data_IF_442813487077
#
_entry.id   IF_442813487077
#
_cell.length_a   1.000
_cell.length_b   1.000
_cell.length_c   1.000
_cell.angle_alpha   90.00
_cell.angle_beta   90.00
_cell.angle_gamma   90.00
#
_symmetry.space_group_name_H-M   'P 1'
#
loop_
_entity.id
_entity.type
_entity.pdbx_description
1 polymer ?
#
# COMPACT_ATOMS: atom_id res chain seq x y z
N UNK A 1 106.11 -21.00 1.98
CA UNK A 1 105.25 -20.13 1.06
C UNK A 1 103.97 -20.78 0.74
N UNK A 2 103.38 -20.69 1.79
CA UNK A 2 101.88 -21.66 1.75
C UNK A 2 100.72 -20.61 1.73
N UNK A 3 99.88 -20.26 0.62
CA UNK A 3 98.31 -19.46 0.43
C UNK A 3 97.50 -20.07 1.06
N UNK A 4 96.66 -20.06 1.82
CA UNK A 4 95.61 -20.80 2.56
C UNK A 4 94.61 -20.10 1.90
N UNK A 5 93.24 -20.61 0.97
CA UNK A 5 92.34 -20.65 0.41
C UNK A 5 91.23 -20.62 1.29
N UNK A 6 90.49 -19.68 2.01
CA UNK A 6 89.22 -19.78 2.25
C UNK A 6 88.04 -19.76 1.56
N UNK A 7 87.25 -21.18 1.56
CA UNK A 7 86.34 -20.98 1.24
C UNK A 7 84.90 -20.21 1.73
N UNK A 8 84.71 -19.56 1.07
CA UNK A 8 83.29 -18.98 1.66
C UNK A 8 82.02 -19.48 1.05
N UNK A 9 81.01 -19.90 2.45
CA UNK A 9 79.85 -20.77 1.99
C UNK A 9 79.10 -19.70 1.56
N UNK A 10 78.07 -19.10 0.55
CA UNK A 10 77.15 -18.79 0.27
C UNK A 10 75.64 -19.05 0.75
N UNK A 11 75.10 -19.12 1.93
CA UNK A 11 73.91 -19.62 1.90
C UNK A 11 72.63 -18.80 1.29
N UNK A 12 72.03 -19.26 0.34
CA UNK A 12 71.15 -18.49 -0.27
C UNK A 12 69.66 -18.99 -0.03
N UNK A 13 69.22 -18.30 0.79
CA UNK A 13 67.49 -18.44 1.74
C UNK A 13 66.55 -18.19 0.82
N UNK A 14 66.28 -19.28 -0.31
CA UNK A 14 65.06 -19.13 -0.85
C UNK A 14 63.86 -18.58 -0.35
N UNK A 15 63.24 -17.35 0.35
CA UNK A 15 62.01 -17.24 0.44
C UNK A 15 60.73 -17.36 -0.38
N UNK A 16 59.79 -18.17 -0.20
CA UNK A 16 58.75 -18.76 -0.87
C UNK A 16 57.90 -17.75 -0.22
N UNK A 17 57.19 -16.68 -0.67
CA UNK A 17 56.55 -15.91 -0.62
C UNK A 17 54.58 -16.98 -1.06
N UNK A 18 54.47 -17.42 0.04
CA UNK A 18 52.84 -17.77 -0.35
C UNK A 18 51.97 -16.74 -0.59
N UNK A 19 51.52 -16.05 -1.66
CA UNK A 19 50.44 -15.13 -2.08
C UNK A 19 49.02 -15.63 -1.69
N UNK A 20 48.61 -15.79 -0.68
CA UNK A 20 47.07 -16.12 -0.15
C UNK A 20 45.97 -15.28 -0.65
N UNK A 21 45.56 -15.49 -2.30
CA UNK A 21 44.65 -15.10 -2.50
C UNK A 21 43.09 -15.35 -2.33
N UNK A 22 42.54 -14.57 -1.29
CA UNK A 22 41.55 -13.87 -0.53
C UNK A 22 40.96 -14.08 -1.80
N UNK A 23 40.40 -14.95 -2.48
CA UNK A 23 38.76 -14.89 -3.00
C UNK A 23 37.74 -14.73 -2.70
N UNK A 24 37.67 -12.96 -2.78
CA UNK A 24 36.46 -12.42 -2.44
C UNK A 24 35.36 -12.92 -2.72
N UNK A 25 34.72 -13.95 -2.44
CA UNK A 25 33.08 -14.43 -2.77
C UNK A 25 32.89 -12.96 -2.70
N UNK A 26 32.46 -12.42 -4.14
CA UNK A 26 30.90 -11.79 -4.69
C UNK A 26 29.95 -12.61 -4.66
N UNK A 27 29.50 -12.58 -3.53
CA UNK A 27 27.80 -13.10 -3.27
C UNK A 27 27.02 -12.47 -4.52
N UNK A 28 27.25 -12.87 -5.37
CA UNK A 28 25.69 -12.54 -6.51
C UNK A 28 24.52 -12.57 -5.71
N UNK A 29 24.27 -11.42 -5.52
CA UNK A 29 22.95 -11.16 -5.25
C UNK A 29 21.94 -11.75 -6.41
N UNK A 30 21.64 -12.48 -5.62
CA UNK A 30 20.76 -13.29 -6.62
C UNK A 30 19.10 -12.36 -6.21
N UNK A 31 18.40 -12.45 -7.35
CA UNK A 31 17.07 -11.54 -7.27
C UNK A 31 16.16 -12.18 -6.65
N UNK A 32 16.04 -11.27 -5.24
CA UNK A 32 15.39 -12.11 -4.08
C UNK A 32 14.09 -12.25 -4.63
N UNK A 33 13.32 -13.11 -4.52
CA UNK A 33 12.68 -13.60 -4.74
C UNK A 33 10.80 -13.39 -3.77
N UNK A 34 10.10 -12.64 -4.26
CA UNK A 34 9.18 -12.40 -2.85
C UNK A 34 8.11 -13.61 -2.60
N UNK A 35 7.85 -13.54 -1.40
CA UNK A 35 7.40 -14.83 -0.86
C UNK A 35 6.39 -14.00 0.23
N UNK A 36 4.87 -14.77 0.72
CA UNK A 36 4.26 -14.76 0.98
C UNK A 36 4.11 -15.78 2.36
N UNK A 37 3.98 -15.25 3.57
CA UNK A 37 3.73 -15.64 4.62
C UNK A 37 2.47 -15.80 5.76
N UNK A 38 2.07 -16.61 6.46
CA UNK A 38 0.74 -16.06 7.02
C UNK A 38 1.24 -17.10 8.37
N UNK A 39 0.67 -16.19 9.13
CA UNK A 39 0.30 -16.80 10.74
C UNK A 39 -0.63 -15.35 11.44
N UNK A 40 -0.52 -14.43 11.95
CA UNK A 40 -1.32 -13.71 12.72
C UNK A 40 -1.78 -12.81 12.00
N UNK A 41 -0.88 -12.62 11.39
CA UNK A 41 -1.10 -11.45 9.73
C UNK A 41 -0.32 -12.20 8.48
N UNK A 42 -0.71 -11.62 7.33
CA UNK A 42 -0.10 -12.10 5.91
C UNK A 42 1.05 -10.80 5.69
N UNK A 43 2.07 -11.35 5.58
CA UNK A 43 3.15 -11.09 5.30
C UNK A 43 4.01 -11.13 4.00
N UNK A 44 4.20 -10.02 2.83
CA UNK A 44 4.86 -10.11 1.47
C UNK A 44 6.12 -9.65 1.93
N UNK A 45 7.30 -10.26 1.37
CA UNK A 45 8.59 -9.64 1.72
C UNK A 45 9.52 -10.55 0.43
N UNK A 46 10.58 -9.38 0.22
CA UNK A 46 11.65 -10.06 -0.86
C UNK A 46 13.00 -10.08 -0.05
N UNK A 47 13.33 -11.48 0.41
CA UNK A 47 14.31 -11.85 0.78
C UNK A 47 14.26 -11.62 2.76
N UNK A 48 14.95 -10.77 2.88
CA UNK A 48 14.60 -10.73 4.78
C UNK A 48 13.69 -9.37 4.48
N UNK A 49 13.55 -8.49 3.27
CA UNK A 49 13.05 -7.20 3.53
C UNK A 49 11.01 -7.38 3.41
N UNK A 50 10.54 -6.79 4.44
CA UNK A 50 9.25 -7.18 4.28
C UNK A 50 8.46 -5.67 3.69
N UNK A 51 8.05 -5.95 2.54
CA UNK A 51 7.07 -5.01 1.49
C UNK A 51 6.12 -4.26 2.13
N UNK A 52 4.82 -5.34 2.46
CA UNK A 52 3.87 -4.92 2.92
C UNK A 52 3.42 -6.45 3.98
N UNK A 53 2.30 -5.81 5.00
CA UNK A 53 1.58 -6.40 5.81
C UNK A 53 0.02 -6.28 5.99
N UNK A 54 -0.93 -7.33 5.33
CA UNK A 54 -2.03 -7.45 5.53
C UNK A 54 -2.86 -7.81 7.02
N UNK A 55 -3.71 -7.10 7.39
CA UNK A 55 -4.09 -7.44 8.62
C UNK A 55 -5.51 -8.50 8.15
N UNK A 56 -5.89 -9.45 7.83
CA UNK A 56 -6.65 -10.15 7.96
C UNK A 56 -7.05 -10.55 9.58
N UNK A 57 -6.85 -10.54 10.47
CA UNK A 57 -7.27 -10.40 11.95
C UNK A 57 -7.61 -9.32 12.39
N UNK A 58 -9.28 -9.31 13.88
CA UNK A 58 -9.73 -7.95 13.94
C UNK A 58 -8.42 -7.45 14.31
N UNK A 59 -8.15 -6.15 14.46
CA UNK A 59 -7.21 -4.90 14.84
C UNK A 59 -7.87 -4.47 16.15
N UNK A 60 -8.30 -4.08 17.15
CA UNK A 60 -8.53 -3.33 17.91
C UNK A 60 -7.98 -1.84 18.42
N UNK A 61 -8.94 -1.12 18.94
CA UNK A 61 -8.62 -0.13 19.12
C UNK A 61 -7.90 0.13 20.21
N UNK A 62 -6.56 1.81 20.38
CA UNK A 62 -5.76 1.89 21.38
C UNK A 62 -6.94 1.87 22.60
N UNK A 63 -6.39 1.11 23.95
CA UNK A 63 -6.97 0.74 25.34
C UNK A 63 -7.48 1.96 25.43
N UNK A 64 -9.16 2.08 25.91
CA UNK A 64 -9.69 3.12 26.69
C UNK A 64 -10.38 3.82 25.39
N UNK A 65 -10.15 3.32 23.97
CA UNK A 65 -11.23 4.02 22.78
C UNK A 65 -12.57 2.94 22.47
N UNK A 66 -13.38 3.58 21.95
CA UNK A 66 -14.25 2.80 21.38
C UNK A 66 -14.24 1.75 20.74
N UNK A 67 -14.39 0.77 21.29
CA UNK A 67 -14.14 -0.70 20.67
C UNK A 67 -14.92 -1.27 19.06
N UNK A 68 -15.79 -0.17 18.53
CA UNK A 68 -16.64 -0.14 17.32
C UNK A 68 -15.32 0.35 16.41
N UNK A 69 -14.59 0.89 16.87
CA UNK A 69 -13.24 1.21 15.67
C UNK A 69 -12.74 -0.08 15.49
N UNK A 70 -12.62 -1.12 16.23
CA UNK A 70 -12.34 -2.38 16.01
C UNK A 70 -12.32 -2.79 14.14
N UNK A 71 -11.48 -3.01 13.22
CA UNK A 71 -10.97 -3.99 11.89
C UNK A 71 -10.35 -4.51 11.36
N UNK A 72 -10.67 -5.46 10.49
CA UNK A 72 -9.81 -6.01 9.79
C UNK A 72 -9.85 -5.66 8.08
N UNK A 73 -9.00 -6.48 7.59
CA UNK A 73 -9.12 -6.00 5.74
C UNK A 73 -8.26 -5.65 5.28
N UNK A 74 -7.43 -4.59 5.81
CA UNK A 74 -6.51 -3.68 5.54
C UNK A 74 -4.76 -3.72 5.74
N UNK A 75 -4.02 -3.08 5.00
CA UNK A 75 -2.55 -3.04 4.38
C UNK A 75 -1.75 -2.30 5.43
N UNK A 76 -1.78 -2.71 6.43
CA UNK A 76 -0.48 -2.09 7.37
C UNK A 76 0.40 -2.99 7.82
N UNK A 77 1.48 -2.80 8.30
CA UNK A 77 2.55 -1.82 7.42
C UNK A 77 2.33 -1.89 6.14
N UNK A 78 2.89 -0.67 5.67
CA UNK A 78 3.32 -0.76 4.12
C UNK A 78 4.73 -0.26 4.19
N UNK A 79 5.72 -0.84 3.38
CA UNK A 79 7.18 -0.41 3.95
C UNK A 79 7.92 0.28 2.33
N UNK A 80 8.87 1.51 2.52
CA UNK A 80 9.49 1.33 1.42
C UNK A 80 10.90 0.09 1.36
N UNK A 81 11.30 0.05 0.08
CA UNK A 81 12.39 -0.65 -0.28
C UNK A 81 13.60 -0.93 0.95
N UNK A 82 13.71 0.62 1.38
CA UNK A 82 14.63 0.79 2.58
C UNK A 82 14.06 0.37 3.98
N UNK A 83 12.91 -0.45 4.29
CA UNK A 83 12.04 -1.00 5.35
C UNK A 83 11.84 0.27 6.18
N UNK A 84 11.50 1.52 5.45
CA UNK A 84 10.60 2.75 6.39
C UNK A 84 9.11 2.49 6.03
N UNK A 85 8.44 2.92 6.88
CA UNK A 85 6.81 2.23 6.84
C UNK A 85 5.90 3.59 6.68
N UNK A 86 5.18 3.28 5.41
CA UNK A 86 4.50 4.32 4.39
C UNK A 86 3.19 4.57 5.49
N UNK A 87 2.72 3.72 6.65
CA UNK A 87 1.47 4.00 6.51
C UNK A 87 0.92 4.00 8.00
N UNK A 88 -0.28 4.47 8.50
CA UNK A 88 -0.57 4.79 9.55
C UNK A 88 -1.64 4.24 9.74
N UNK A 89 -2.15 3.20 11.66
CA UNK A 89 -3.67 2.71 11.63
C UNK A 89 -3.94 3.79 12.66
N UNK A 90 -5.47 3.91 12.96
CA UNK A 90 -5.82 4.59 14.26
C UNK A 90 -5.60 5.56 14.97
N UNK A 91 -4.93 6.79 13.73
CA UNK A 91 -4.93 8.03 15.04
C UNK A 91 -5.27 8.36 15.54
N UNK A 92 -5.15 9.36 16.73
CA UNK A 92 -6.12 9.46 17.93
C UNK A 92 -7.17 10.63 17.08
N UNK A 93 -6.77 11.49 16.16
CA UNK A 93 -7.59 12.58 15.81
C UNK A 93 -8.39 11.83 14.65
N UNK A 94 -8.28 10.43 14.36
CA UNK A 94 -9.20 9.81 13.10
C UNK A 94 -9.31 8.07 13.31
N UNK A 95 -9.31 7.35 14.46
CA UNK A 95 -9.60 5.99 15.54
C UNK A 95 -10.15 5.31 13.34
N UNK A 96 -10.93 5.48 12.99
CA UNK A 96 -11.55 5.03 11.11
C UNK A 96 -10.37 5.06 10.70
N UNK A 97 -9.02 5.13 10.17
CA UNK A 97 -8.12 5.51 9.13
C UNK A 97 -7.10 4.30 9.47
N UNK A 98 -7.32 3.35 8.28
CA UNK A 98 -6.31 1.53 8.41
C UNK A 98 -5.02 1.74 7.61
N UNK A 99 -4.37 2.76 7.73
CA UNK A 99 -3.26 2.25 6.33
C UNK A 99 -3.81 2.37 4.70
N UNK A 100 -3.74 0.85 4.41
CA UNK A 100 -4.43 1.17 3.05
C UNK A 100 -5.87 0.09 3.28
N UNK A 101 -6.64 0.89 2.73
CA UNK A 101 -8.09 0.48 2.63
C UNK A 101 -9.07 0.79 1.80
N UNK A 102 -10.32 0.17 1.45
CA UNK A 102 -11.13 0.08 0.67
C UNK A 102 -12.70 0.54 1.82
N UNK A 103 -13.34 1.26 1.81
CA UNK A 103 -14.83 1.52 2.29
C UNK A 103 -15.94 2.10 1.80
N UNK A 104 -17.16 2.03 2.18
CA UNK A 104 -17.88 2.92 1.68
C UNK A 104 -19.13 3.92 2.71
N UNK A 105 -18.71 5.11 2.45
CA UNK A 105 -20.06 6.10 3.23
C UNK A 105 -21.37 6.40 2.48
N UNK A 106 -21.97 6.62 3.42
CA UNK A 106 -23.69 7.46 3.20
C UNK A 106 -24.18 6.19 1.68
N UNK A 107 -24.21 5.24 2.35
CA UNK A 107 -24.69 4.04 1.21
C UNK A 107 -26.41 3.59 1.68
N UNK A 108 -27.36 3.12 0.93
CA UNK A 108 -28.48 2.64 1.13
C UNK A 108 -28.59 1.60 1.16
N UNK A 109 -28.83 0.66 2.05
CA UNK A 109 -29.35 -0.75 1.78
C UNK A 109 -30.76 -1.36 2.45
N UNK A 110 -31.69 -1.70 1.58
CA UNK A 110 -32.97 -2.55 2.47
C UNK A 110 -34.04 -1.29 3.40
N UNK A 111 -33.40 -0.16 2.52
CA UNK A 111 -34.13 0.69 3.55
C UNK A 111 -33.23 1.38 4.73
N UNK A 112 -31.92 1.24 5.14
CA UNK A 112 -30.98 1.91 5.92
C UNK A 112 -30.28 2.26 5.20
N UNK A 113 -29.87 3.49 6.08
CA UNK A 113 -28.47 4.26 6.00
C UNK A 113 -27.62 3.86 6.12
N UNK A 114 -26.62 3.09 5.85
CA UNK A 114 -25.45 2.35 6.37
C UNK A 114 -23.91 3.52 6.27
N UNK A 115 -22.57 3.31 7.30
CA UNK A 115 -21.78 4.12 6.90
C UNK A 115 -21.05 2.87 7.03
N UNK A 116 -20.30 1.95 5.92
CA UNK A 116 -18.82 1.45 6.27
C UNK A 116 -17.40 2.23 6.40
N UNK A 117 -17.18 3.38 6.07
CA UNK A 117 -15.96 3.94 6.71
C UNK A 117 -15.85 4.67 7.87
N UNK A 118 -16.86 5.46 8.43
CA UNK A 118 -17.26 5.82 9.70
C UNK A 118 -17.72 4.72 10.78
N UNK A 119 -17.19 3.91 11.24
CA UNK A 119 -17.61 2.28 11.67
C UNK A 119 -18.15 2.94 13.34
N UNK A 120 -17.71 4.39 13.94
CA UNK A 120 -18.06 4.63 15.55
C UNK A 120 -19.62 4.66 15.51
N UNK A 121 -20.15 4.80 14.36
CA UNK A 121 -21.66 5.00 14.36
C UNK A 121 -22.27 3.61 14.56
N UNK A 122 -21.95 2.93 14.19
CA UNK A 122 -22.51 1.14 14.49
C UNK A 122 -23.31 0.87 13.57
N UNK A 123 -23.56 1.70 12.57
CA UNK A 123 -24.16 1.02 10.99
C UNK A 123 -23.56 0.08 10.37
N UNK A 124 -22.29 -0.35 10.07
CA UNK A 124 -21.67 -1.72 9.38
C UNK A 124 -20.14 -1.50 9.64
N UNK A 125 -20.00 -2.21 9.39
CA UNK A 125 -18.14 -2.56 9.46
C UNK A 125 -17.94 -3.45 7.72
N UNK A 126 -16.38 -2.95 7.52
CA UNK A 126 -15.73 -4.19 6.55
C UNK A 126 -14.91 -5.10 7.33
N UNK A 127 -15.28 -6.50 6.95
CA UNK A 127 -14.58 -8.05 7.93
C UNK A 127 -13.99 -8.61 6.90
N UNK A 128 -12.82 -8.77 6.94
CA UNK A 128 -12.27 -9.95 6.49
C UNK A 128 -12.80 -11.21 6.87
N UNK A 129 -13.28 -12.46 5.62
CA UNK A 129 -14.26 -13.51 5.74
C UNK A 129 -13.11 -14.64 5.60
N UNK A 130 -12.30 -14.64 4.35
CA UNK A 130 -11.04 -15.85 3.89
C UNK A 130 -10.21 -15.26 3.14
N UNK A 131 -9.51 -15.93 2.75
CA UNK A 131 -7.92 -16.17 1.62
C UNK A 131 -8.86 -16.82 0.54
N UNK A 132 -9.42 -16.06 -0.83
CA UNK A 132 -9.68 -17.10 -1.56
C UNK A 132 -8.55 -17.76 -2.58
N UNK A 133 -7.45 -16.91 -2.70
CA UNK A 133 -6.34 -17.63 -3.53
C UNK A 133 -5.12 -16.98 -2.94
N UNK A 134 -4.04 -18.12 -2.87
CA UNK A 134 -2.76 -16.96 -2.76
C UNK A 134 -1.73 -17.86 -3.64
N UNK A 135 -0.71 -17.00 -4.35
CA UNK A 135 0.40 -17.58 -4.93
C UNK A 135 1.39 -16.63 -4.89
N UNK A 136 2.61 -17.38 -4.89
CA UNK A 136 3.97 -16.83 -4.93
C UNK A 136 5.14 -17.61 -5.56
N UNK A 137 5.78 -16.83 -6.91
CA UNK A 137 6.63 -17.02 -7.84
C UNK A 137 7.31 -16.15 -7.85
N UNK A 138 8.21 -16.47 -8.91
CA UNK A 138 9.44 -15.60 -9.41
C UNK A 138 9.24 -14.12 -9.97
N UNK A 139 8.56 -14.28 -10.30
CA UNK A 139 7.69 -12.46 -10.86
C UNK A 139 6.93 -11.79 -9.51
N UNK A 140 6.90 -12.54 -8.98
CA UNK A 140 5.12 -12.19 -7.32
C UNK A 140 4.60 -12.66 -6.57
N UNK A 141 4.55 -11.88 -5.62
CA UNK A 141 3.26 -12.67 -4.95
C UNK A 141 2.15 -12.49 -4.55
N UNK A 142 1.00 -12.99 -4.01
CA UNK A 142 -0.24 -12.13 -4.41
C UNK A 142 -1.20 -13.25 -3.39
N UNK A 143 -2.30 -12.31 -2.73
CA UNK A 143 -3.05 -13.10 -2.62
C UNK A 143 -4.76 -11.98 -2.82
N UNK A 144 -5.65 -13.18 -3.09
CA UNK A 144 -7.08 -12.49 -2.92
C UNK A 144 -7.88 -13.07 -1.86
N UNK A 145 -8.30 -11.78 -0.83
CA UNK A 145 -9.32 -11.45 0.14
C UNK A 145 -10.84 -11.49 0.17
N UNK A 146 -11.60 -12.22 0.30
CA UNK A 146 -13.22 -11.87 0.34
C UNK A 146 -13.19 -10.93 1.97
N UNK A 147 -13.47 -9.86 1.41
CA UNK A 147 -13.64 -8.96 2.82
C UNK A 147 -15.26 -9.14 2.69
N UNK A 148 -16.31 -8.59 3.50
CA UNK A 148 -17.75 -8.51 3.67
C UNK A 148 -18.16 -6.97 3.88
N UNK A 149 -18.94 -6.34 3.31
CA UNK A 149 -19.56 -5.10 4.24
C UNK A 149 -20.49 -5.62 4.50
N UNK A 150 -20.46 -5.40 6.12
CA UNK A 150 -21.36 -5.59 6.74
C UNK A 150 -22.22 -5.24 7.75
N UNK A 151 -24.02 -4.92 7.30
CA UNK A 151 -24.51 -4.10 7.87
C UNK A 151 -25.11 -4.45 9.58
N UNK A 152 -24.97 -3.57 9.99
CA UNK A 152 -25.50 -3.52 11.46
C UNK A 152 -27.51 -3.71 11.57
N UNK A 153 -28.24 -4.47 11.54
CA UNK A 153 -29.62 -4.31 11.80
C UNK A 153 -30.15 -3.87 12.58
N UNK A 154 -31.28 -3.03 13.22
CA UNK A 154 -31.92 -2.46 14.19
C UNK A 154 -31.97 -3.61 15.23
N UNK A 155 -32.45 -5.16 14.61
CA UNK A 155 -32.98 -5.88 15.75
C UNK A 155 -31.65 -6.65 16.32
N UNK A 156 -30.30 -6.45 15.59
CA UNK A 156 -29.17 -6.56 16.58
C UNK A 156 -28.22 -7.77 15.33
N UNK A 157 -29.10 -8.24 14.37
CA UNK A 157 -28.77 -9.05 13.31
C UNK A 157 -27.39 -8.34 12.32
N UNK A 158 -27.01 -9.38 11.67
CA UNK A 158 -25.89 -9.14 10.93
C UNK A 158 -26.46 -9.40 9.74
N UNK A 159 -26.09 -8.33 8.39
CA UNK A 159 -26.38 -8.74 6.71
C UNK A 159 -25.15 -8.55 6.19
N UNK A 160 -24.81 -9.17 5.44
CA UNK A 160 -23.85 -9.01 4.30
C UNK A 160 -24.38 -7.88 3.53
N UNK A 161 -24.36 -6.85 2.71
CA UNK A 161 -24.50 -6.30 1.87
C UNK A 161 -23.70 -6.36 0.46
N UNK A 162 -22.36 -6.27 0.30
CA UNK A 162 -21.44 -6.03 -0.52
C UNK A 162 -20.48 -7.28 -0.11
N UNK A 163 -20.11 -8.27 -1.20
CA UNK A 163 -18.74 -9.01 -1.56
C UNK A 163 -17.67 -8.70 -2.11
N UNK A 164 -16.48 -8.17 -1.43
CA UNK A 164 -15.55 -7.70 -2.11
C UNK A 164 -14.34 -8.74 -1.93
N UNK A 165 -13.83 -9.08 -3.69
CA UNK A 165 -12.97 -9.84 -3.71
C UNK A 165 -11.26 -8.72 -3.77
N UNK A 166 -10.93 -8.17 -2.79
CA UNK A 166 -9.60 -7.72 -2.62
C UNK A 166 -8.33 -8.81 -3.24
N UNK A 167 -8.09 -8.62 -4.84
CA UNK A 167 -6.36 -9.40 -5.19
C UNK A 167 -5.17 -8.37 -4.91
N UNK A 168 -4.19 -8.63 -4.00
CA UNK A 168 -3.17 -7.76 -4.02
C UNK A 168 -2.47 -8.53 -4.56
N UNK A 169 -1.16 -7.81 -5.77
CA UNK A 169 -0.26 -8.72 -6.49
C UNK A 169 1.23 -7.77 -5.52
N UNK A 170 2.33 -8.04 -4.99
CA UNK A 170 3.24 -7.49 -5.04
C UNK A 170 4.41 -8.14 -6.02
N UNK A 171 4.97 -7.46 -7.18
CA UNK A 171 6.03 -7.76 -7.69
C UNK A 171 7.27 -7.84 -6.83
N UNK A 172 8.34 -8.57 -7.43
CA UNK A 172 9.81 -8.11 -7.25
C UNK A 172 10.01 -6.92 -7.71
N UNK A 173 10.90 -6.07 -6.32
CA UNK A 173 11.53 -4.98 -6.04
C UNK A 173 12.84 -5.72 -7.41
N UNK A 174 12.69 -3.90 -7.80
CA UNK A 174 13.42 -3.83 -9.91
C UNK A 174 14.98 -4.39 -9.04
N UNK A 175 15.79 -4.87 -9.43
CA UNK A 175 16.84 -5.31 -9.34
C UNK A 175 17.41 -3.62 -8.92
N UNK A 176 18.78 -3.52 -8.42
CA UNK A 176 19.02 -2.06 -8.15
C UNK A 176 18.39 -0.62 -8.10
N UNK A 177 16.92 -1.75 -7.98
CA UNK A 177 15.99 -0.23 -7.51
C UNK A 177 15.76 0.32 -6.68
N UNK A 178 15.42 1.62 -6.37
CA UNK A 178 14.62 2.15 -5.19
C UNK A 178 13.38 2.25 -4.85
N UNK A 179 12.68 0.96 -5.90
CA UNK A 179 10.83 0.91 -5.64
C UNK A 179 10.52 -0.57 -6.46
N UNK A 180 9.50 -0.76 -6.02
CA UNK A 180 8.16 -2.29 -5.92
C UNK A 180 7.50 -1.54 -6.71
N UNK A 181 6.31 -2.32 -7.03
CA UNK A 181 5.16 -2.13 -7.46
C UNK A 181 4.01 -3.47 -6.57
N UNK A 182 3.18 -2.56 -6.63
CA UNK A 182 1.53 -3.31 -5.91
C UNK A 182 0.64 -3.19 -6.62
N UNK A 183 0.23 -3.93 -7.36
CA UNK A 183 -1.34 -3.68 -8.09
C UNK A 183 -2.37 -4.51 -6.73
N UNK A 184 -3.69 -3.48 -7.18
CA UNK A 184 -5.26 -3.60 -5.92
C UNK A 184 -5.90 -3.94 -7.19
N UNK A 185 -6.94 -5.41 -6.91
CA UNK A 185 -8.04 -5.25 -7.25
C UNK A 185 -8.87 -5.25 -6.80
N UNK A 186 -9.98 -4.86 -6.62
CA UNK A 186 -11.23 -4.66 -5.72
C UNK A 186 -12.47 -4.90 -6.91
N UNK A 187 -13.03 -6.31 -6.71
CA UNK A 187 -14.01 -6.78 -7.45
C UNK A 187 -15.52 -7.04 -6.25
N UNK A 188 -16.32 -6.16 -6.67
CA UNK A 188 -18.00 -6.52 -5.50
C UNK A 188 -18.63 -6.40 -6.20
N UNK A 189 -19.80 -7.57 -5.62
CA UNK A 189 -20.57 -8.07 -5.98
C UNK A 189 -21.60 -7.73 -4.81
N UNK A 190 -23.05 -7.39 -5.06
CA UNK A 190 -23.94 -7.45 -4.05
C UNK A 190 -24.41 -9.04 -3.57
N UNK A 191 -24.12 -9.11 -2.26
CA UNK A 191 -24.40 -10.37 -1.24
C UNK A 191 -25.84 -11.21 -1.60
N UNK A 192 -26.38 -10.14 -1.48
CA UNK A 192 -28.31 -10.53 -2.34
C UNK A 192 -28.92 -10.01 -3.19
N UNK A 193 -29.96 -10.44 -3.18
CA UNK A 193 -31.02 -9.91 -4.12
C UNK A 193 -31.11 -7.93 -4.41
N UNK A 194 -30.86 -7.40 -3.14
CA UNK A 194 -31.28 -6.39 -2.68
C UNK A 194 -29.74 -5.92 -3.50
N UNK A 195 -29.99 -4.32 -4.16
CA UNK A 195 -29.06 -3.62 -4.79
C UNK A 195 -28.15 -2.70 -3.27
N UNK A 196 -27.22 -2.15 -3.60
CA UNK A 196 -26.29 -0.92 -2.48
C UNK A 196 -26.59 0.26 -3.54
N UNK A 197 -26.97 1.29 -3.18
CA UNK A 197 -26.35 2.75 -3.56
C UNK A 197 -25.36 3.33 -3.22
N UNK A 198 -24.14 3.68 -3.22
CA UNK A 198 -23.46 4.43 -2.93
C UNK A 198 -23.74 5.79 -2.91
N UNK A 199 -24.35 6.95 -2.25
CA UNK A 199 -24.46 8.01 -2.96
C UNK A 199 -23.30 9.12 -2.78
N UNK A 200 -23.51 10.14 -3.78
CA UNK A 200 -22.07 11.07 -3.39
C UNK A 200 -21.66 11.60 -2.20
N UNK A 201 -20.45 11.61 -2.16
CA UNK A 201 -20.36 11.87 -0.81
C UNK A 201 -18.76 12.55 -0.82
N UNK A 202 -18.05 13.85 0.00
CA UNK A 202 -17.15 14.12 -0.28
C UNK A 202 -15.63 13.12 -0.28
N UNK A 203 -15.78 11.58 0.54
CA UNK A 203 -14.98 11.06 0.73
C UNK A 203 -15.59 9.70 0.49
N UNK A 204 -14.61 8.73 0.26
CA UNK A 204 -14.95 7.11 0.46
C UNK A 204 -14.13 6.15 -1.10
N UNK A 205 -14.06 4.93 -0.67
CA UNK A 205 -13.15 4.34 -1.86
C UNK A 205 -12.01 3.81 -1.54
N UNK A 206 -11.19 4.29 -2.01
CA UNK A 206 -9.66 3.72 -1.85
C UNK A 206 -8.81 4.80 -1.92
N UNK A 207 -8.39 4.16 0.21
CA UNK A 207 -7.89 5.35 1.02
C UNK A 207 -6.62 4.78 1.05
N UNK A 208 -5.81 5.94 2.11
CA UNK A 208 -4.19 5.60 2.22
C UNK A 208 -3.76 6.96 3.47
N UNK A 209 -4.35 6.36 4.82
CA UNK A 209 -3.60 7.43 5.63
C UNK A 209 -1.63 7.13 5.70
N UNK A 210 -1.00 8.24 5.46
CA UNK A 210 0.09 8.07 5.25
C UNK A 210 1.02 8.23 6.49
N UNK A 211 2.18 8.07 6.96
CA UNK A 211 2.63 7.70 8.12
C UNK A 211 2.92 9.04 8.80
N UNK A 212 2.67 8.89 10.42
CA UNK A 212 2.78 10.28 11.02
C UNK A 212 4.29 10.69 11.47
N UNK A 213 4.99 10.49 10.50
CA UNK A 213 6.68 11.21 10.13
C UNK A 213 6.20 12.48 9.84
N UNK A 214 4.95 12.69 8.63
CA UNK A 214 4.53 13.73 7.57
C UNK A 214 3.87 14.89 8.08
N UNK A 215 3.87 16.08 7.78
CA UNK A 215 3.62 17.13 8.03
C UNK A 215 3.80 18.18 7.03
N UNK A 216 2.79 19.19 7.06
CA UNK A 216 3.08 20.35 5.72
C UNK A 216 4.10 20.73 5.21
N UNK A 217 5.35 20.66 6.20
CA UNK A 217 6.90 20.62 6.22
C UNK A 217 7.83 19.84 5.57
N UNK A 218 7.70 18.44 5.52
CA UNK A 218 8.53 17.96 4.84
C UNK A 218 8.05 16.70 4.05
N UNK A 219 6.91 17.11 3.63
CA UNK A 219 6.34 15.86 2.10
C UNK A 219 5.61 16.80 1.40
N UNK A 220 5.71 16.24 0.14
CA UNK A 220 5.19 16.95 -1.31
C UNK A 220 3.67 15.69 -1.50
N UNK A 221 3.48 16.94 -2.71
CA UNK A 221 2.22 15.88 -3.33
C UNK A 221 2.44 16.46 -5.04
N UNK A 222 2.40 15.58 -6.00
CA UNK A 222 1.83 16.27 -7.50
C UNK A 222 1.09 15.39 -8.07
N UNK A 223 0.24 15.85 -8.46
CA UNK A 223 -1.23 14.92 -9.28
C UNK A 223 -0.82 15.29 -10.88
N UNK A 224 -1.20 14.02 -11.49
CA UNK A 224 -1.18 14.14 -12.72
C UNK A 224 -1.87 15.47 -13.78
N UNK A 225 -2.34 16.55 -13.08
CA UNK A 225 -2.60 17.51 -13.67
C UNK A 225 -2.04 18.79 -12.80
N UNK A 226 -1.05 18.68 -11.99
CA UNK A 226 0.23 19.66 -12.12
C UNK A 226 -0.10 20.10 -10.36
N UNK A 227 -1.26 19.31 -9.98
CA UNK A 227 -1.29 20.33 -8.55
C UNK A 227 -0.77 19.68 -7.30
N UNK A 228 -0.24 20.73 -6.83
CA UNK A 228 0.52 20.33 -5.29
C UNK A 228 -0.18 20.13 -4.34
N UNK A 229 1.40 20.30 -3.42
CA UNK A 229 0.69 19.92 -1.51
C UNK A 229 -0.55 21.40 -1.34
N UNK A 230 -0.32 22.62 -2.06
CA UNK A 230 -1.31 23.48 -1.19
C UNK A 230 -2.29 23.43 -1.96
N UNK A 231 -2.92 22.42 -2.99
CA UNK A 231 -3.87 22.47 -4.15
C UNK A 231 -4.54 20.90 -4.54
N UNK A 232 -4.01 20.43 -3.88
CA UNK A 232 -4.68 18.87 -4.39
C UNK A 232 -6.05 18.09 -3.60
N UNK A 233 -6.84 19.07 -2.91
CA UNK A 233 -7.80 18.29 -2.09
C UNK A 233 -8.55 19.24 -3.51
N UNK A 234 -10.10 18.04 -3.55
CA UNK A 234 -10.96 18.12 -4.44
C UNK A 234 -10.97 18.40 -6.18
N UNK A 235 -9.58 17.57 -6.60
CA UNK A 235 -9.45 17.72 -7.69
C UNK A 235 -9.40 16.51 -8.20
N UNK A 236 -9.49 16.34 -9.46
CA UNK A 236 -9.15 14.37 -9.80
C UNK A 236 -8.15 14.56 -10.60
N UNK A 237 -7.65 12.96 -10.82
CA UNK A 237 -6.38 12.56 -11.58
C UNK A 237 -6.79 11.43 -11.94
N UNK A 238 -5.37 10.93 -12.37
CA UNK A 238 -5.33 9.49 -12.95
C UNK A 238 -4.37 8.61 -11.86
N UNK A 239 -2.97 9.88 -11.87
CA UNK A 239 -2.14 9.60 -10.11
C UNK A 239 -2.26 10.88 -9.72
N UNK A 240 -1.49 10.63 -8.11
CA UNK A 240 -1.17 11.27 -7.78
C UNK A 240 0.57 10.57 -6.80
N UNK A 241 1.50 11.52 -7.06
CA UNK A 241 3.07 10.91 -6.21
C UNK A 241 2.81 11.70 -4.70
N UNK A 242 2.86 11.05 -3.95
CA UNK A 242 3.33 11.73 -2.71
C UNK A 242 4.55 10.65 -1.82
N UNK A 243 5.35 11.86 -1.26
CA UNK A 243 6.24 11.42 -0.54
C UNK A 243 7.19 12.51 0.69
N UNK A 244 7.85 12.41 0.96
CA UNK A 244 8.69 13.30 2.06
C UNK A 244 9.69 12.45 2.82
N UNK A 245 10.24 12.99 3.76
CA UNK A 245 11.34 12.91 4.45
C UNK A 245 11.04 11.80 5.77
N UNK A 246 12.01 10.68 6.05
CA UNK A 246 11.51 9.71 6.79
C UNK A 246 12.25 9.31 8.05
N UNK A 247 12.30 8.76 8.68
CA UNK A 247 13.48 8.65 10.07
C UNK A 247 14.62 7.78 8.80
N UNK A 248 16.09 8.56 9.61
CA UNK A 248 17.48 7.91 9.47
C UNK A 248 18.05 8.41 8.21
N UNK A 249 17.16 9.99 8.05
CA UNK A 249 18.00 10.81 6.61
C UNK A 249 17.41 9.98 5.57
N UNK A 250 16.19 9.20 5.58
CA UNK A 250 15.71 8.69 4.19
C UNK A 250 14.87 9.54 3.80
N UNK A 251 14.07 9.50 2.64
CA UNK A 251 13.07 9.82 1.97
C UNK A 251 12.46 8.86 1.02
N UNK A 252 11.33 8.73 1.17
CA UNK A 252 10.51 7.97 0.31
C UNK A 252 9.06 8.02 -0.14
N UNK A 253 8.22 7.39 -0.67
CA UNK A 253 6.81 7.59 -1.04
C UNK A 253 5.79 6.57 -1.72
N UNK A 254 4.53 6.97 -1.97
CA UNK A 254 4.05 6.55 -3.16
C UNK A 254 3.24 7.05 -4.22
N UNK A 255 3.67 6.89 -5.07
CA UNK A 255 2.80 6.94 -6.08
C UNK A 255 1.12 6.00 -6.37
N UNK A 256 0.28 6.72 -5.89
CA UNK A 256 -1.20 5.82 -6.67
C UNK A 256 -1.51 6.12 -8.13
N UNK A 257 -2.24 5.67 -8.64
CA UNK A 257 -2.78 5.13 -9.88
C UNK A 257 -4.43 4.43 -10.08
N UNK A 258 -5.10 5.16 -10.89
CA UNK A 258 -5.93 5.19 -10.96
C UNK A 258 -6.14 4.47 -12.19
N UNK A 259 -7.06 2.88 -12.61
CA UNK A 259 -7.45 2.54 -13.96
C UNK A 259 -8.37 3.19 -14.69
N UNK A 260 -7.99 3.50 -15.91
CA UNK A 260 -9.34 4.47 -16.83
C UNK A 260 -10.35 3.68 -16.61
N UNK A 261 -10.90 2.42 -16.38
CA UNK A 261 -11.45 1.39 -16.47
C UNK A 261 -12.39 1.76 -15.10
N UNK A 262 -12.11 2.25 -14.07
CA UNK A 262 -12.56 2.86 -12.59
C UNK A 262 -13.67 3.54 -13.16
N UNK A 263 -14.58 3.24 -11.99
CA UNK A 263 -15.85 4.35 -11.93
C UNK A 263 -15.50 5.94 -12.07
N UNK A 264 -16.11 6.62 -12.98
CA UNK A 264 -15.79 8.08 -12.76
C UNK A 264 -14.87 8.43 -13.18
N UNK A 265 -13.69 7.53 -13.99
CA UNK A 265 -12.30 7.93 -14.20
C UNK A 265 -12.36 9.51 -15.21
N UNK A 266 -11.54 10.42 -14.66
CA UNK A 266 -10.23 10.46 -13.82
C UNK A 266 -11.18 10.81 -12.73
N UNK A 267 -10.81 9.77 -11.51
CA UNK A 267 -11.49 9.71 -10.43
C UNK A 267 -11.46 11.18 -9.79
N UNK A 268 -12.48 11.76 -8.70
CA UNK A 268 -12.03 12.28 -8.14
C UNK A 268 -11.25 12.18 -6.79
N UNK A 269 -10.16 13.21 -5.80
CA UNK A 269 -9.84 12.66 -5.03
C UNK A 269 -10.03 13.53 -3.86
N UNK A 270 -9.90 12.94 -2.82
CA UNK A 270 -10.50 13.50 -1.65
C UNK A 270 -8.18 13.77 -0.73
N UNK A 271 -8.19 14.28 -1.01
CA UNK A 271 -6.48 14.49 -0.21
C UNK A 271 -6.52 15.26 0.46
N UNK A 272 -5.70 15.74 1.75
CA UNK A 272 -5.02 16.52 2.57
C UNK A 272 -4.30 17.25 2.51
N UNK A 273 -4.93 18.40 2.11
CA UNK A 273 -3.56 19.38 1.42
C UNK A 273 -2.68 20.39 3.10
N UNK A 274 -1.89 21.05 2.87
CA UNK A 274 -1.57 21.96 4.12
C UNK A 274 -2.21 22.53 5.19
N UNK A 275 -3.46 22.51 4.64
CA UNK A 275 -4.14 23.62 5.17
C UNK A 275 -5.02 22.70 6.27
N UNK A 276 -5.53 21.21 5.97
CA UNK A 276 -6.18 19.99 6.84
C UNK A 276 -5.72 19.87 8.36
N UNK A 277 -6.75 19.62 9.16
CA UNK A 277 -6.57 19.46 10.30
C UNK A 277 -5.98 20.69 11.65
N UNK A 278 -6.47 21.69 10.78
CA UNK A 278 -5.82 23.34 11.53
C UNK A 278 -4.00 23.33 11.42
N UNK A 279 -4.07 22.96 10.01
CA UNK A 279 -2.69 23.37 9.52
C UNK A 279 -1.80 22.41 10.04
N UNK A 280 -2.13 21.19 10.31
CA UNK A 280 -0.60 20.47 10.87
C UNK A 280 -0.12 19.26 9.93
N UNK A 281 -1.14 19.64 8.44
CA UNK A 281 -0.99 18.74 7.12
C UNK A 281 -0.37 17.83 6.86
N UNK A 282 -0.97 16.73 8.07
CA UNK A 282 -0.87 15.20 7.79
C UNK A 282 -1.16 14.75 6.56
N UNK A 283 -0.86 13.78 5.98
CA UNK A 283 -0.96 13.16 4.24
C UNK A 283 -2.30 12.11 4.92
N UNK A 284 -3.59 12.80 4.25
CA UNK A 284 -4.54 11.66 3.78
C UNK A 284 -4.55 11.53 2.14
N UNK A 285 -4.45 10.54 1.50
CA UNK A 285 -4.73 10.31 0.22
C UNK A 285 -5.79 9.20 -0.08
N UNK A 286 -7.02 9.44 -0.92
CA UNK A 286 -7.52 8.65 -1.34
C UNK A 286 -8.53 8.99 -2.80
N UNK A 287 -8.18 7.69 -3.69
CA UNK A 287 -9.63 7.88 -4.82
C UNK A 287 -10.60 7.61 -4.43
N UNK A 288 -11.89 8.62 -4.79
CA UNK A 288 -12.94 8.77 -4.23
C UNK A 288 -14.14 8.98 -5.06
N UNK A 289 -14.28 7.62 -6.06
CA UNK A 289 -14.91 7.84 -7.22
C UNK A 289 -16.29 7.92 -7.28
N UNK A 290 -16.97 7.99 -5.80
CA UNK A 290 -18.53 8.33 -5.64
C UNK A 290 -18.58 9.80 -5.53
N UNK A 291 -17.11 10.84 -5.06
CA UNK A 291 -17.46 11.95 -4.44
C UNK A 291 -18.28 13.23 -5.03
N UNK A 292 -18.66 13.02 -6.44
CA UNK A 292 -19.49 13.92 -7.21
C UNK A 292 -21.06 12.88 -8.14
N UNK A 293 -21.07 11.95 -8.12
CA UNK A 293 -21.79 10.86 -8.44
C UNK A 293 -21.96 10.14 -7.56
N UNK A 294 -23.53 9.29 -7.32
CA UNK A 294 -23.89 8.03 -6.95
C UNK A 294 -23.84 7.09 -7.78
N UNK A 295 -23.32 5.88 -6.92
CA UNK A 295 -23.09 4.61 -7.87
C UNK A 295 -24.09 3.12 -7.12
N UNK A 296 -25.06 2.75 -8.54
CA UNK A 296 -25.97 1.84 -7.86
C UNK A 296 -25.30 0.46 -7.70
N UNK A 297 -25.13 0.28 -7.39
CA UNK A 297 -24.73 -1.73 -7.50
C UNK A 297 -25.49 -2.51 -7.80
N UNK A 298 -25.85 -3.33 -8.34
CA UNK A 298 -27.30 -4.13 -8.96
C UNK A 298 -26.78 -5.68 -8.44
N UNK A 299 -27.68 -6.22 -8.18
CA UNK A 299 -27.53 -8.08 -7.77
C UNK A 299 -27.06 -8.38 -9.36
N UNK A 300 -26.65 -9.38 -9.41
CA UNK A 300 -25.87 -10.19 -9.98
C UNK A 300 -25.21 -9.70 -11.32
N UNK A 301 -24.46 -7.91 -11.00
CA UNK A 301 -24.22 -7.84 -11.44
C UNK A 301 -22.05 -7.59 -11.07
N UNK A 302 -21.07 -7.25 -11.71
CA UNK A 302 -19.99 -7.08 -11.03
C UNK A 302 -19.16 -6.04 -11.36
N UNK A 303 -18.46 -5.62 -10.43
CA UNK A 303 -18.53 -3.60 -10.22
C UNK A 303 -16.45 -4.21 -10.04
N UNK A 304 -16.20 -3.32 -10.66
CA UNK A 304 -14.42 -3.78 -10.54
C UNK A 304 -13.86 -2.28 -10.56
N UNK A 305 -12.84 -1.92 -9.56
CA UNK A 305 -11.96 -0.94 -9.62
C UNK A 305 -9.88 -1.43 -9.58
N UNK A 306 -9.53 -0.60 -10.16
CA UNK A 306 -7.73 -1.18 -10.14
C UNK A 306 -7.44 0.41 -9.98
N UNK A 307 -6.33 0.13 -8.88
CA UNK A 307 -5.03 0.50 -8.82
C UNK A 307 -3.83 -0.18 -8.45
N UNK A 308 -2.83 0.79 -8.68
CA UNK A 308 -1.12 0.04 -8.65
C UNK A 308 -0.78 1.40 -7.75
N UNK A 309 -0.26 0.69 -6.97
CA UNK A 309 1.69 1.84 -6.03
C UNK A 309 2.52 1.41 -6.44
N UNK A 310 3.11 3.01 -6.76
CA UNK A 310 4.37 2.41 -6.62
C UNK A 310 5.12 2.63 -5.56
N UNK A 311 5.71 2.44 -4.86
CA UNK A 311 6.59 2.14 -3.43
C UNK A 311 7.86 2.10 -3.70
N UNK A 312 8.47 3.47 -3.21
CA UNK A 312 9.74 3.67 -3.63
C UNK A 312 10.68 5.02 -2.64
N UNK A 313 11.79 4.72 -2.74
CA UNK A 313 12.74 5.45 -1.76
C UNK A 313 13.25 6.75 -2.52
N UNK A 314 13.48 7.78 -2.15
CA UNK A 314 14.28 8.86 -3.04
C UNK A 314 12.92 9.94 -3.44
N UNK A 315 12.72 10.75 -4.56
CA UNK A 315 11.91 11.18 -5.38
C UNK A 315 11.57 10.69 -6.54
N UNK A 316 10.17 10.92 -6.85
CA UNK A 316 9.37 10.17 -8.09
C UNK A 316 9.24 10.85 -8.97
N UNK A 317 9.64 11.89 -10.10
CA UNK A 317 8.98 12.91 -11.15
C UNK A 317 7.94 12.71 -11.79
N UNK A 318 7.11 13.64 -12.45
CA UNK A 318 6.04 13.16 -13.19
C UNK A 318 5.94 12.54 -14.49
N UNK A 319 7.17 12.81 -14.91
CA UNK A 319 7.41 11.76 -16.19
C UNK A 319 7.44 10.41 -15.85
N UNK A 320 8.52 10.09 -14.70
CA UNK A 320 7.59 8.56 -14.29
C UNK A 320 6.82 8.59 -13.91
N UNK A 321 6.10 9.11 -13.68
CA UNK A 321 4.54 8.88 -12.94
C UNK A 321 4.07 8.88 -13.81
N UNK A 322 3.84 9.42 -14.85
CA UNK A 322 3.05 9.36 -16.32
C UNK A 322 3.68 7.77 -17.17
N UNK A 323 4.98 7.23 -17.36
CA UNK A 323 5.06 6.17 -17.60
C UNK A 323 4.69 5.08 -17.15
N UNK A 324 4.77 5.18 -15.40
CA UNK A 324 4.14 4.02 -14.57
C UNK A 324 2.67 3.99 -15.17
N UNK A 325 1.93 5.18 -14.87
CA UNK A 325 0.52 5.00 -14.87
C UNK A 325 0.09 4.26 -16.50
N UNK A 326 1.41 4.96 -17.65
CA UNK A 326 0.69 4.22 -19.47
C UNK A 326 0.88 2.76 -18.95
N UNK A 327 2.00 2.25 -18.41
CA UNK A 327 2.36 0.91 -18.35
C UNK A 327 1.15 0.27 -17.78
N UNK A 328 0.57 0.72 -16.34
CA UNK A 328 -0.31 0.01 -15.91
C UNK A 328 -1.52 -0.14 -16.58
N UNK A 329 -1.66 0.87 -17.73
CA UNK A 329 -3.27 0.80 -18.03
C UNK A 329 -2.76 -0.17 -19.67
N UNK A 330 -1.56 -0.81 -19.87
CA UNK A 330 -1.39 -1.67 -21.06
C UNK A 330 -1.33 -3.28 -19.86
N UNK A 331 -0.90 -3.17 -18.95
CA UNK A 331 -0.60 -4.74 -18.21
C UNK A 331 -1.90 -4.94 -17.80
N UNK A 332 -2.52 -4.29 -16.89
CA UNK A 332 -3.72 -4.58 -16.19
C UNK A 332 -4.98 -4.56 -17.03
N UNK A 333 -5.09 -5.07 -17.52
CA UNK A 333 -7.19 -5.06 -18.63
C UNK A 333 -8.22 -5.90 -18.04
#
# INVERSE_FOLDING_TARGET
MNRKLKHILLLVAVFTTVSFCSAQQTKTKGSATVKLNIDSVLTISSGDQKLLTYQFKTVYPPAGQDTNYKRSGFIHPLYTPHGQVLTRIQPPDHYHHYGIWNAWTHTFFEGDTVDFWNIKGRQGTVRFAKFTSKTSNEKYAEYTALQEHIVFKKDKTEKVALNEWQTVRVYNPVKDGDYYVVDITSKMQCASQSPLLIVAYRYAGFGWRATEYWDKNNSEMLTSEGKTRDNTDNTKGRWIVVYGSLPDNDEGGIVMLSHPTNYNHPEPMRIWDKKQNGGRGDVFASFAPTKDKDWLLEPGKTYTLKYRLVVFNGKFDATKAESAWQTFVKEVK
#
